data_IF_956633412600
#
_entry.id   IF_956633412600
#
_cell.length_a   1.000
_cell.length_b   1.000
_cell.length_c   1.000
_cell.angle_alpha   90.00
_cell.angle_beta   90.00
_cell.angle_gamma   90.00
#
_symmetry.space_group_name_H-M   'P 1'
#
loop_
_entity.id
_entity.type
_entity.pdbx_description
1 polymer ?
#
# COMPACT_ATOMS: atom_id res chain seq x y z
N UNK A 1 -39.63 50.38 -35.07
CA UNK A 1 -38.69 50.51 -33.67
C UNK A 1 -38.38 49.01 -32.88
N UNK A 2 -37.55 47.99 -33.16
CA UNK A 2 -37.65 46.85 -32.37
C UNK A 2 -36.51 46.52 -31.97
N UNK A 3 -36.51 46.50 -30.61
CA UNK A 3 -34.87 46.55 -29.35
C UNK A 3 -34.41 44.92 -29.49
N UNK A 4 -33.55 44.66 -29.98
CA UNK A 4 -32.59 43.47 -29.97
C UNK A 4 -32.81 43.45 -28.51
N UNK A 5 -32.54 42.24 -28.04
CA UNK A 5 -31.61 42.10 -26.05
C UNK A 5 -30.39 41.55 -26.55
N UNK A 6 -29.72 42.00 -25.67
CA UNK A 6 -27.85 42.00 -26.03
C UNK A 6 -27.77 40.56 -25.17
N UNK A 7 -27.42 39.38 -25.69
CA UNK A 7 -26.69 38.33 -25.26
C UNK A 7 -25.60 38.76 -24.06
N UNK A 8 -25.76 38.41 -22.97
CA UNK A 8 -23.94 38.57 -22.52
C UNK A 8 -24.12 37.12 -22.07
N UNK A 9 -22.98 37.06 -22.90
CA UNK A 9 -21.83 35.27 -22.51
C UNK A 9 -21.39 35.56 -21.23
N UNK A 10 -21.43 34.23 -20.48
CA UNK A 10 -20.77 34.12 -19.28
C UNK A 10 -19.18 34.56 -19.32
N UNK A 11 -18.31 35.16 -18.99
CA UNK A 11 -17.46 35.76 -18.89
C UNK A 11 -16.27 34.28 -18.39
N UNK A 12 -15.44 34.11 -19.09
CA UNK A 12 -14.67 33.04 -18.91
C UNK A 12 -13.81 33.33 -17.58
N UNK A 13 -13.85 33.35 -16.78
CA UNK A 13 -12.91 32.91 -15.49
C UNK A 13 -11.36 33.22 -15.79
N UNK A 14 -10.89 34.08 -15.12
CA UNK A 14 -9.63 34.52 -15.64
C UNK A 14 -8.17 33.20 -15.45
N UNK A 15 -7.99 33.27 -16.57
CA UNK A 15 -6.67 32.43 -16.63
C UNK A 15 -5.61 31.87 -15.67
N UNK A 16 -5.83 30.62 -15.45
CA UNK A 16 -4.78 29.85 -13.76
C UNK A 16 -3.54 30.56 -14.39
N UNK A 17 -2.98 31.38 -13.17
CA UNK A 17 -1.30 31.70 -13.36
C UNK A 17 -0.49 29.89 -13.59
N UNK A 18 0.38 30.10 -14.18
CA UNK A 18 0.99 28.89 -14.31
C UNK A 18 1.77 28.34 -13.42
N UNK A 19 0.83 27.51 -12.81
CA UNK A 19 1.09 26.97 -11.83
C UNK A 19 0.24 25.19 -11.51
N UNK A 20 0.45 24.35 -10.68
CA UNK A 20 0.17 23.28 -10.78
C UNK A 20 -1.42 23.30 -10.58
N UNK A 21 -2.22 22.50 -10.86
CA UNK A 21 -3.54 22.29 -10.10
C UNK A 21 -3.98 21.81 -8.67
N UNK A 22 -4.79 22.89 -8.43
CA UNK A 22 -5.50 22.80 -7.24
C UNK A 22 -5.17 20.91 -6.37
N UNK A 23 -5.79 19.86 -7.04
CA UNK A 23 -5.52 19.14 -6.11
C UNK A 23 -4.03 18.15 -6.50
N UNK A 24 -3.07 18.59 -7.09
CA UNK A 24 -1.85 18.57 -7.16
C UNK A 24 -0.94 18.78 -5.96
N UNK A 25 -1.79 20.16 -5.73
CA UNK A 25 -1.11 21.20 -4.54
C UNK A 25 -1.47 20.40 -3.38
N UNK A 26 -3.25 19.98 -3.45
CA UNK A 26 -3.55 19.35 -2.42
C UNK A 26 -3.06 18.29 -1.29
N UNK A 27 -2.24 17.47 -2.11
CA UNK A 27 -0.91 16.20 -2.47
C UNK A 27 -0.05 16.30 -1.37
N UNK A 28 -0.10 15.55 -0.15
CA UNK A 28 0.88 15.57 1.02
C UNK A 28 2.55 15.36 0.06
N UNK A 29 3.15 16.13 0.43
CA UNK A 29 4.73 15.98 -0.11
C UNK A 29 5.01 14.74 0.19
N UNK A 30 6.07 13.89 -0.51
CA UNK A 30 5.74 12.69 -0.36
C UNK A 30 7.36 12.72 0.32
N UNK A 31 7.10 11.41 1.35
CA UNK A 31 8.02 11.54 2.54
C UNK A 31 9.72 11.01 1.98
N UNK A 32 9.29 10.20 1.53
CA UNK A 32 10.46 9.27 0.76
C UNK A 32 11.94 9.78 0.30
N UNK A 33 11.67 11.15 -0.88
CA UNK A 33 12.11 11.69 -1.48
C UNK A 33 13.18 12.56 -0.35
N UNK A 34 12.28 13.17 1.20
CA UNK A 34 13.08 14.26 2.38
C UNK A 34 13.83 13.67 2.68
N UNK A 35 13.51 12.11 3.57
CA UNK A 35 14.30 11.15 4.07
C UNK A 35 15.50 10.76 3.04
N UNK A 36 15.42 10.34 1.82
CA UNK A 36 16.57 10.31 0.57
C UNK A 36 17.16 11.57 0.37
N UNK A 37 17.09 12.61 0.80
CA UNK A 37 17.61 13.74 1.13
C UNK A 37 18.66 13.86 1.63
N UNK A 38 18.26 13.90 3.49
CA UNK A 38 19.18 13.51 4.30
C UNK A 38 20.01 12.53 4.41
N UNK A 39 19.77 10.96 3.50
CA UNK A 39 20.84 10.28 3.59
C UNK A 39 22.01 10.48 2.82
N UNK A 40 21.39 10.93 1.11
CA UNK A 40 22.20 11.89 0.46
C UNK A 40 23.68 12.78 1.39
N UNK A 41 23.27 13.30 1.99
CA UNK A 41 23.94 14.28 2.61
C UNK A 41 24.69 13.63 4.02
N UNK A 42 24.15 12.29 4.34
CA UNK A 42 25.20 11.83 5.34
C UNK A 42 25.55 9.94 5.07
N UNK A 43 26.41 10.35 4.41
CA UNK A 43 27.10 9.09 4.40
C UNK A 43 27.43 8.14 5.04
N UNK A 44 26.81 6.58 4.68
CA UNK A 44 27.08 5.46 5.78
C UNK A 44 25.68 5.09 6.43
N UNK A 45 25.15 5.48 6.40
CA UNK A 45 23.51 6.07 6.67
C UNK A 45 22.98 4.22 5.81
N UNK A 46 22.20 3.83 7.09
CA UNK A 46 21.56 2.61 7.18
C UNK A 46 20.27 2.50 7.00
N UNK A 47 19.69 2.39 5.55
CA UNK A 47 18.14 2.81 5.74
C UNK A 47 16.82 1.72 6.56
N UNK A 48 16.75 1.97 7.49
CA UNK A 48 15.70 1.28 7.95
C UNK A 48 14.42 2.07 7.32
N UNK A 49 14.29 2.62 6.30
CA UNK A 49 12.99 3.27 5.89
C UNK A 49 12.54 2.57 4.64
N UNK A 50 12.89 1.77 3.94
CA UNK A 50 12.77 1.24 2.65
C UNK A 50 11.39 0.48 2.51
N UNK A 51 10.63 0.59 1.86
CA UNK A 51 9.46 -0.48 1.86
C UNK A 51 9.65 -1.48 0.68
N UNK A 52 10.92 -1.80 0.85
CA UNK A 52 10.94 -2.62 -0.42
C UNK A 52 11.68 -4.54 0.65
N UNK A 53 12.00 -5.56 -0.20
CA UNK A 53 12.52 -6.59 -0.15
C UNK A 53 13.82 -6.56 -0.52
N UNK A 54 15.07 -7.67 0.30
CA UNK A 54 16.38 -7.56 0.26
C UNK A 54 16.46 -8.72 -1.01
N UNK A 55 15.92 -9.08 -1.50
CA UNK A 55 15.78 -10.14 -2.28
C UNK A 55 14.81 -9.72 -4.11
N UNK A 56 15.50 -10.42 -5.66
CA UNK A 56 14.80 -10.47 -6.45
C UNK A 56 13.64 -10.94 -6.83
N UNK A 57 13.57 -11.36 -8.13
CA UNK A 57 12.54 -12.22 -8.50
C UNK A 57 13.35 -13.91 -8.85
N UNK A 58 12.00 -14.70 -8.64
CA UNK A 58 12.73 -16.20 -8.73
C UNK A 58 13.88 -15.94 -9.80
N UNK A 59 14.47 -16.62 -9.96
CA UNK A 59 15.25 -17.40 -11.20
C UNK A 59 14.43 -17.66 -12.69
N UNK A 60 13.76 -18.58 -12.85
CA UNK A 60 12.83 -18.85 -13.33
C UNK A 60 12.11 -17.41 -14.54
N UNK A 61 11.32 -16.19 -13.57
CA UNK A 61 11.06 -15.07 -13.69
C UNK A 61 12.04 -14.53 -14.88
N UNK A 62 13.42 -14.81 -14.36
CA UNK A 62 14.41 -13.88 -14.74
C UNK A 62 14.99 -14.70 -16.77
N UNK A 63 15.08 -16.11 -16.54
CA UNK A 63 15.40 -17.18 -17.17
C UNK A 63 14.17 -16.82 -18.20
N UNK A 64 12.88 -16.66 -18.01
CA UNK A 64 11.74 -16.58 -19.29
C UNK A 64 12.25 -15.53 -19.91
N UNK A 65 12.70 -14.09 -19.51
CA UNK A 65 12.60 -13.13 -20.81
C UNK A 65 14.03 -13.18 -21.83
N UNK A 66 14.86 -14.93 -21.90
CA UNK A 66 14.99 -15.15 -22.98
C UNK A 66 14.30 -15.25 -24.46
N UNK A 67 13.14 -16.14 -23.73
CA UNK A 67 11.91 -16.26 -25.03
C UNK A 67 11.42 -14.97 -25.20
N UNK A 68 11.35 -14.05 -24.56
CA UNK A 68 10.36 -12.99 -24.97
C UNK A 68 11.12 -11.93 -26.05
N UNK A 69 10.35 -11.59 -26.84
CA UNK A 69 10.32 -10.60 -28.07
C UNK A 69 10.77 -11.31 -29.33
N UNK A 70 10.80 -12.68 -29.33
CA UNK A 70 11.34 -13.67 -30.96
C UNK A 70 9.92 -13.39 -31.24
N UNK A 71 8.67 -12.93 -30.86
CA UNK A 71 7.23 -13.14 -31.31
C UNK A 71 6.83 -11.40 -32.32
N UNK A 72 6.42 -10.80 -33.07
CA UNK A 72 5.93 -10.17 -33.38
C UNK A 72 4.54 -9.54 -32.33
N UNK A 73 4.06 -10.57 -31.92
CA UNK A 73 2.88 -10.58 -30.48
C UNK A 73 3.78 -9.68 -29.29
N UNK A 74 4.59 -9.83 -29.27
CA UNK A 74 5.60 -9.60 -27.73
C UNK A 74 5.49 -8.18 -28.00
N UNK A 75 5.50 -7.41 -29.39
CA UNK A 75 5.60 -5.97 -29.40
C UNK A 75 4.71 -5.01 -29.29
N UNK A 76 2.94 -5.84 -29.36
CA UNK A 76 1.92 -5.14 -29.89
C UNK A 76 1.21 -4.71 -28.55
N UNK A 77 0.49 -3.83 -28.70
CA UNK A 77 -0.19 -3.86 -27.23
C UNK A 77 -1.34 -5.46 -26.88
N UNK A 78 -1.41 -5.81 -25.54
CA UNK A 78 -1.80 -6.31 -24.99
C UNK A 78 -3.63 -6.37 -24.38
N UNK A 79 -4.39 -6.80 -24.17
CA UNK A 79 -5.74 -6.93 -23.57
C UNK A 79 -5.63 -5.77 -22.41
N UNK A 80 -6.19 -5.01 -22.39
CA UNK A 80 -6.40 -3.97 -21.26
C UNK A 80 -6.51 -4.67 -19.42
N UNK A 81 -7.02 -5.50 -19.60
CA UNK A 81 -7.00 -6.16 -18.40
C UNK A 81 -5.64 -7.19 -18.13
N UNK A 82 -4.91 -7.24 -19.37
CA UNK A 82 -3.92 -8.35 -18.68
C UNK A 82 -3.90 -9.68 -20.06
N UNK A 83 -2.35 -10.10 -19.93
CA UNK A 83 -2.82 -11.53 -21.03
C UNK A 83 -3.36 -11.84 -20.92
N UNK A 84 -4.42 -13.21 -21.09
CA UNK A 84 -5.20 -13.95 -21.26
C UNK A 84 -4.02 -15.61 -19.98
N UNK A 85 -3.09 -15.56 -20.63
CA UNK A 85 -2.69 -16.91 -19.67
C UNK A 85 -1.96 -16.18 -17.97
N UNK A 86 -1.75 -15.02 -18.41
CA UNK A 86 -2.12 -14.65 -16.80
C UNK A 86 -2.99 -14.67 -16.12
N UNK A 87 -3.63 -13.83 -16.59
CA UNK A 87 -5.47 -13.51 -16.03
C UNK A 87 -5.85 -15.47 -15.11
N UNK A 88 -5.54 -16.26 -16.75
CA UNK A 88 -6.13 -17.83 -15.99
C UNK A 88 -5.16 -18.26 -14.87
N UNK A 89 -3.66 -17.51 -14.55
CA UNK A 89 -2.92 -18.06 -13.92
C UNK A 89 -2.85 -17.38 -12.30
N UNK A 90 -3.51 -16.37 -12.06
CA UNK A 90 -3.87 -15.19 -11.14
C UNK A 90 -5.52 -15.99 -10.36
N UNK A 91 -5.84 -16.19 -11.43
CA UNK A 91 -7.81 -17.23 -10.99
C UNK A 91 -7.67 -18.02 -10.21
N UNK A 92 -6.31 -19.33 -10.80
CA UNK A 92 -6.16 -20.36 -10.53
C UNK A 92 -5.42 -19.88 -8.98
N UNK A 93 -4.46 -19.37 -8.90
CA UNK A 93 -3.78 -18.69 -7.51
C UNK A 93 -4.68 -17.93 -6.62
N UNK A 94 -5.68 -17.43 -6.67
CA UNK A 94 -6.67 -16.50 -6.27
C UNK A 94 -7.30 -18.21 -5.63
N UNK A 95 -8.25 -19.11 -6.31
CA UNK A 95 -9.06 -19.74 -5.65
C UNK A 95 -8.00 -20.83 -4.86
N UNK A 96 -7.14 -21.10 -5.19
CA UNK A 96 -6.52 -22.06 -4.39
C UNK A 96 -5.67 -21.65 -3.28
N UNK A 97 -5.45 -20.18 -2.94
CA UNK A 97 -4.77 -19.95 -1.78
C UNK A 97 -5.25 -18.70 -1.18
N UNK A 98 -5.97 -18.03 -2.07
CA UNK A 98 -7.03 -17.15 -0.83
C UNK A 98 -8.09 -17.50 -0.88
N UNK A 99 -8.86 -19.09 -1.37
CA UNK A 99 -10.14 -18.96 -1.42
C UNK A 99 -11.73 -18.36 -2.42
N UNK A 100 -10.77 -17.15 -3.29
CA UNK A 100 -11.58 -16.55 -3.85
C UNK A 100 -11.99 -17.07 -4.94
N UNK A 101 -13.14 -17.55 -5.40
CA UNK A 101 -13.88 -17.95 -6.78
C UNK A 101 -14.53 -16.59 -7.64
N UNK A 102 -13.64 -16.18 -8.33
CA UNK A 102 -13.61 -14.88 -9.35
C UNK A 102 -15.02 -15.39 -10.17
N UNK A 103 -15.21 -16.72 -10.82
CA UNK A 103 -16.53 -17.00 -11.51
C UNK A 103 -17.89 -16.07 -10.82
N UNK A 104 -17.43 -16.08 -9.73
CA UNK A 104 -19.04 -15.83 -8.98
C UNK A 104 -19.29 -14.46 -8.87
N UNK A 105 -18.85 -13.64 -10.01
CA UNK A 105 -19.54 -11.97 -10.33
C UNK A 105 -18.11 -11.49 -9.87
N UNK A 106 -17.15 -11.68 -10.25
CA UNK A 106 -15.75 -10.82 -10.03
C UNK A 106 -14.89 -10.81 -11.35
N UNK A 107 -14.22 -10.30 -11.64
CA UNK A 107 -13.32 -10.01 -12.62
C UNK A 107 -11.51 -9.86 -12.28
N UNK A 108 -10.72 -10.33 -12.93
CA UNK A 108 -9.32 -10.16 -12.91
C UNK A 108 -8.92 -8.83 -13.90
N UNK A 109 -8.15 -8.09 -12.83
CA UNK A 109 -7.53 -6.74 -14.08
C UNK A 109 -5.98 -6.48 -13.13
N UNK A 110 -5.44 -7.28 -14.22
CA UNK A 110 -3.75 -6.62 -13.66
C UNK A 110 -3.39 -5.38 -14.29
N UNK A 111 -2.37 -5.06 -13.22
CA UNK A 111 -1.85 -3.46 -13.24
C UNK A 111 -0.53 -3.14 -13.20
N UNK A 112 -0.39 -1.98 -13.58
CA UNK A 112 0.94 -1.39 -13.40
C UNK A 112 1.24 -1.28 -11.51
N UNK A 113 1.35 -2.51 -10.77
CA UNK A 113 1.39 -2.40 -9.29
C UNK A 113 0.12 -1.67 -8.71
N UNK A 114 0.46 -2.08 -7.40
CA UNK A 114 -0.79 -2.09 -6.62
C UNK A 114 -1.31 -0.35 -6.54
N UNK A 115 -0.51 0.44 -6.39
CA UNK A 115 -0.70 1.91 -6.89
C UNK A 115 -1.61 1.80 -7.81
N UNK A 116 -1.32 1.78 -8.89
CA UNK A 116 -2.27 1.60 -9.93
C UNK A 116 -3.75 0.78 -9.89
N UNK A 117 -3.84 -0.05 -9.45
CA UNK A 117 -4.82 -0.91 -9.00
C UNK A 117 -6.05 0.08 -7.73
N UNK A 118 -5.18 0.90 -6.43
CA UNK A 118 -5.77 1.20 -6.16
C UNK A 118 -6.69 2.62 -6.75
N UNK A 119 -5.56 3.34 -7.63
CA UNK A 119 -5.96 4.66 -8.11
C UNK A 119 -7.34 4.42 -9.47
N UNK A 120 -6.95 2.95 -9.86
CA UNK A 120 -7.94 2.72 -11.11
C UNK A 120 -9.13 2.18 -10.02
N UNK A 121 -9.16 1.89 -8.81
CA UNK A 121 -10.46 1.62 -7.98
C UNK A 121 -11.08 2.66 -7.74
N UNK A 122 -10.45 3.56 -6.59
CA UNK A 122 -11.29 5.34 -6.90
C UNK A 122 -11.83 6.01 -7.74
N UNK A 123 -10.98 5.74 -9.26
CA UNK A 123 -12.08 6.73 -10.14
C UNK A 123 -13.18 5.93 -10.50
N UNK A 124 -13.17 4.63 -10.20
CA UNK A 124 -14.16 3.91 -10.89
C UNK A 124 -15.01 3.83 -9.75
N UNK A 125 -15.66 4.41 -8.76
CA UNK A 125 -16.47 4.47 -7.88
C UNK A 125 -16.77 5.29 -7.41
N UNK A 126 -15.65 6.59 -7.42
CA UNK A 126 -15.99 7.67 -6.46
C UNK A 126 -15.63 9.31 -7.67
N UNK A 127 -16.69 9.91 -7.36
CA UNK A 127 -16.59 11.05 -8.02
C UNK A 127 -15.93 12.27 -6.85
N UNK A 128 -15.39 13.58 -7.81
CA UNK A 128 -15.01 14.72 -6.96
C UNK A 128 -15.88 15.11 -5.75
N UNK A 129 -15.23 15.45 -4.75
CA UNK A 129 -15.80 15.14 -3.51
C UNK A 129 -16.44 13.89 -2.45
N UNK A 130 -16.44 13.12 -3.23
CA UNK A 130 -16.97 12.03 -2.46
C UNK A 130 -15.85 11.38 -1.32
N UNK A 131 -16.14 10.14 -0.14
CA UNK A 131 -15.19 10.23 0.41
C UNK A 131 -15.25 8.47 0.59
N UNK A 132 -13.61 8.64 1.26
CA UNK A 132 -13.33 7.41 1.03
C UNK A 132 -12.55 7.50 2.73
N UNK A 133 -13.22 6.20 3.58
CA UNK A 133 -12.36 5.53 4.71
C UNK A 133 -11.42 5.53 5.10
N UNK A 134 -10.04 6.06 5.74
CA UNK A 134 -9.07 4.87 5.70
C UNK A 134 -8.62 5.15 6.70
N UNK A 135 -8.98 3.27 7.73
CA UNK A 135 -8.26 3.56 9.23
C UNK A 135 -6.81 4.27 9.25
N UNK A 136 -5.99 5.07 10.29
CA UNK A 136 -5.00 4.90 10.62
C UNK A 136 -4.36 4.38 11.97
N UNK A 137 -3.10 4.11 11.58
CA UNK A 137 -2.27 5.06 10.58
C UNK A 137 -2.53 3.90 8.74
N UNK A 138 -2.29 4.59 7.88
CA UNK A 138 -3.04 4.39 6.87
C UNK A 138 -1.27 4.14 5.83
N UNK A 139 -1.48 3.40 4.38
CA UNK A 139 -0.09 3.53 3.72
C UNK A 139 -0.60 5.11 2.41
N UNK A 140 0.50 5.97 2.88
CA UNK A 140 0.56 7.55 2.65
C UNK A 140 -0.07 7.32 0.93
N UNK A 141 0.28 6.44 0.11
CA UNK A 141 -0.43 6.64 -1.24
C UNK A 141 -1.63 6.35 -1.18
N UNK A 142 -2.49 5.99 -0.80
CA UNK A 142 -3.86 5.37 -0.51
C UNK A 142 -4.39 6.71 -0.60
N UNK A 143 -3.51 7.74 0.45
CA UNK A 143 -4.55 9.22 0.56
C UNK A 143 -3.84 9.98 -0.28
N UNK A 144 -2.92 9.86 -0.71
CA UNK A 144 -2.18 10.58 -1.86
C UNK A 144 -3.25 10.51 -3.41
N UNK A 145 -3.89 9.29 -3.49
CA UNK A 145 -4.52 8.63 -4.37
C UNK A 145 -6.36 9.36 -4.19
N UNK A 146 -6.23 9.12 -3.22
CA UNK A 146 -7.81 10.06 -3.08
C UNK A 146 -7.84 11.40 -3.57
N UNK A 147 -7.02 12.20 -2.61
CA UNK A 147 -7.07 12.87 -3.31
C UNK A 147 -6.28 14.14 -4.58
N UNK A 148 -5.84 12.76 -5.23
CA UNK A 148 -5.65 12.92 -6.49
C UNK A 148 -6.58 12.78 -7.57
N UNK A 149 -7.63 12.03 -7.14
CA UNK A 149 -9.23 11.86 -7.45
C UNK A 149 -10.22 12.95 -7.54
N UNK A 150 -9.68 13.57 -6.85
CA UNK A 150 -10.45 15.36 -6.11
C UNK A 150 -11.22 14.65 -5.19
N UNK A 151 -11.19 12.77 -4.10
CA UNK A 151 -12.34 12.78 -3.51
C UNK A 151 -11.56 13.49 -2.00
N UNK A 152 -12.00 13.01 -0.82
CA UNK A 152 -11.65 13.31 0.58
C UNK A 152 -11.30 12.10 1.01
N UNK A 153 -10.40 12.30 1.76
CA UNK A 153 -9.99 10.85 3.21
C UNK A 153 -10.39 11.28 4.29
N UNK A 154 -11.44 10.62 4.51
CA UNK A 154 -11.96 10.58 6.07
C UNK A 154 -11.38 9.51 7.26
N UNK A 155 -10.31 10.15 7.73
CA UNK A 155 -9.27 9.29 8.76
C UNK A 155 -9.92 8.62 9.98
N UNK A 156 -10.22 7.20 10.44
CA UNK A 156 -10.26 6.92 11.11
C UNK A 156 -9.34 6.53 12.27
N UNK A 157 -9.45 6.56 13.71
CA UNK A 157 -8.11 6.27 14.12
C UNK A 157 -8.62 4.49 14.58
N UNK A 158 -7.44 3.86 14.65
CA UNK A 158 -7.51 2.34 14.60
C UNK A 158 -7.01 2.35 16.66
N UNK A 159 -7.44 1.32 17.28
CA UNK A 159 -6.99 1.11 18.32
C UNK A 159 -5.78 1.06 18.95
N UNK A 160 -4.64 1.16 20.08
CA UNK A 160 -3.78 1.11 20.12
C UNK A 160 -3.40 -0.05 20.01
N UNK A 161 -3.69 -0.91 19.80
CA UNK A 161 -2.99 -1.89 19.09
C UNK A 161 -2.80 -2.40 18.04
N UNK A 162 -3.74 -1.11 16.78
CA UNK A 162 -3.45 -0.58 15.01
C UNK A 162 -4.71 -1.59 14.72
N UNK A 163 -5.55 -2.65 15.55
CA UNK A 163 -6.72 -3.11 15.32
C UNK A 163 -7.97 -2.27 15.59
N UNK A 164 -9.10 -2.79 13.74
CA UNK A 164 -9.51 -1.86 13.43
C UNK A 164 -10.71 -1.57 14.67
N UNK A 165 -11.50 -0.41 14.92
CA UNK A 165 -12.49 -0.01 15.41
C UNK A 165 -13.17 0.53 14.35
N UNK A 166 -14.42 -0.73 15.01
CA UNK A 166 -15.36 -0.77 14.06
C UNK A 166 -16.81 0.22 14.35
N UNK A 167 -16.60 0.50 15.74
CA UNK A 167 -18.02 1.86 16.02
C UNK A 167 -16.96 2.56 15.07
N UNK A 168 -16.22 3.19 15.66
CA UNK A 168 -15.55 4.25 14.98
C UNK A 168 -15.62 4.13 13.30
N UNK A 169 -15.22 3.41 12.85
CA UNK A 169 -15.23 3.19 10.98
C UNK A 169 -17.13 3.29 10.58
N UNK A 170 -18.21 2.70 11.81
CA UNK A 170 -19.66 2.89 11.19
C UNK A 170 -19.79 4.04 11.21
N UNK A 171 -19.47 5.15 12.40
CA UNK A 171 -19.98 6.58 13.06
C UNK A 171 -18.92 7.32 12.19
N UNK A 172 -18.35 7.02 11.09
CA UNK A 172 -17.65 7.70 10.14
C UNK A 172 -18.26 7.70 8.66
N UNK A 173 -19.30 7.07 8.55
CA UNK A 173 -20.01 7.37 7.26
C UNK A 173 -20.92 7.94 7.18
N UNK A 174 -20.84 8.47 6.38
CA UNK A 174 -21.64 9.97 5.11
C UNK A 174 -22.68 9.34 4.36
N UNK A 175 -23.48 10.66 3.76
CA UNK A 175 -24.07 10.37 2.21
C UNK A 175 -23.18 10.15 1.30
N UNK A 176 -22.02 10.70 1.34
CA UNK A 176 -20.93 10.76 0.68
C UNK A 176 -20.09 10.09 0.55
N UNK A 177 -19.93 8.88 1.61
CA UNK A 177 -19.15 7.81 1.70
C UNK A 177 -18.89 7.05 0.40
N UNK A 178 -18.19 6.52 -0.05
CA UNK A 178 -17.92 5.15 -1.51
C UNK A 178 -17.16 4.17 -0.68
N UNK A 179 -16.68 4.16 -0.16
CA UNK A 179 -15.72 3.18 -0.01
C UNK A 179 -15.11 3.04 1.69
N UNK A 180 -14.94 2.12 2.21
CA UNK A 180 -14.10 1.70 3.37
C UNK A 180 -12.94 1.09 2.70
N UNK A 181 -11.61 1.49 2.81
CA UNK A 181 -10.29 0.86 2.48
C UNK A 181 -9.71 0.03 3.93
N UNK A 182 -9.22 -0.81 3.83
CA UNK A 182 -8.17 -2.02 4.69
C UNK A 182 -6.95 -2.54 4.22
N UNK A 183 -5.72 -3.06 4.77
CA UNK A 183 -4.35 -3.10 4.34
C UNK A 183 -4.55 -4.42 5.85
N UNK A 184 -4.16 -5.27 4.85
CA UNK A 184 -3.71 -6.64 5.66
C UNK A 184 -3.45 -7.82 4.85
N UNK A 185 -1.71 -7.76 5.69
CA UNK A 185 -0.96 -7.50 6.30
C UNK A 185 -0.75 -5.80 6.47
N UNK A 186 -0.62 -4.98 7.51
CA UNK A 186 -0.94 -3.50 7.41
C UNK A 186 0.93 -2.67 7.18
N UNK A 187 0.72 -1.92 6.02
CA UNK A 187 2.03 -0.72 6.13
C UNK A 187 1.28 0.54 6.43
N UNK A 188 1.95 1.26 8.60
CA UNK A 188 2.78 0.67 8.01
C UNK A 188 3.06 0.49 9.88
N UNK A 189 1.86 -0.61 10.17
CA UNK A 189 1.96 -0.80 11.42
C UNK A 189 2.55 -2.46 11.71
N UNK A 190 2.48 -3.27 10.69
CA UNK A 190 2.46 -4.46 10.83
C UNK A 190 1.40 -5.51 11.43
N UNK A 191 0.04 -4.89 11.60
CA UNK A 191 -0.96 -5.45 11.92
C UNK A 191 -1.81 -6.76 11.03
N UNK A 192 -1.95 -7.13 11.64
CA UNK A 192 -2.58 -8.30 10.66
C UNK A 192 -4.24 -8.18 11.40
N UNK A 193 -5.30 -7.62 10.56
CA UNK A 193 -6.62 -7.92 11.01
C UNK A 193 -7.37 -9.66 11.06
N UNK A 194 -7.94 -9.71 12.14
CA UNK A 194 -8.05 -11.01 12.22
C UNK A 194 -9.99 -10.84 11.05
N UNK A 195 -10.10 -12.25 10.60
CA UNK A 195 -11.09 -12.74 9.76
C UNK A 195 -12.48 -11.76 10.19
N UNK A 196 -12.44 -12.04 11.99
CA UNK A 196 -14.10 -11.25 12.51
C UNK A 196 -13.93 -10.09 12.61
N UNK A 197 -12.90 -9.04 11.79
CA UNK A 197 -12.96 -8.10 12.02
C UNK A 197 -13.41 -7.67 10.55
N UNK A 198 -12.27 -7.75 9.28
CA UNK A 198 -12.65 -8.15 8.34
C UNK A 198 -13.61 -8.54 7.46
N UNK A 199 -14.84 -9.49 8.34
CA UNK A 199 -16.03 -9.47 8.20
C UNK A 199 -16.70 -8.38 8.67
N UNK A 200 -16.54 -7.89 9.85
CA UNK A 200 -17.61 -7.26 9.94
C UNK A 200 -17.84 -5.88 8.83
N UNK A 201 -16.29 -5.10 8.45
CA UNK A 201 -16.22 -4.26 8.03
C UNK A 201 -16.90 -4.51 6.29
N UNK A 202 -16.92 -6.06 5.80
CA UNK A 202 -17.19 -6.11 4.44
C UNK A 202 -18.98 -6.55 4.67
N UNK A 203 -19.44 -6.63 5.61
CA UNK A 203 -20.48 -6.46 5.87
C UNK A 203 -21.30 -5.31 6.05
N UNK A 204 -20.67 -4.53 6.72
CA UNK A 204 -21.13 -2.94 7.10
C UNK A 204 -20.85 -1.92 5.67
N UNK A 205 -19.97 -2.62 4.85
CA UNK A 205 -20.01 -1.89 3.75
C UNK A 205 -21.17 -2.06 2.26
N UNK A 206 -21.41 -3.76 2.86
CA UNK A 206 -22.21 -4.14 1.90
C UNK A 206 -23.49 -3.89 2.62
N UNK A 207 -24.13 -3.68 3.98
CA UNK A 207 -25.66 -3.18 4.32
C UNK A 207 -25.57 -1.49 4.07
N UNK A 208 -24.67 -0.89 4.08
CA UNK A 208 -24.18 0.73 3.46
C UNK A 208 -24.56 1.37 2.45
N UNK A 209 -24.23 -0.06 1.14
CA UNK A 209 -24.02 0.23 -0.41
C UNK A 209 -23.10 0.84 -0.56
N UNK A 210 -21.38 0.14 0.38
CA UNK A 210 -20.20 1.16 0.27
C UNK A 210 -19.89 0.07 -0.14
N UNK A 211 -18.27 0.26 -0.70
CA UNK A 211 -17.61 -0.57 -1.75
C UNK A 211 -16.35 -0.58 -0.35
N UNK A 212 -15.89 -2.13 0.13
CA UNK A 212 -14.54 -2.80 0.48
C UNK A 212 -13.35 -2.73 0.02
N UNK A 213 -12.18 -1.77 -0.19
CA UNK A 213 -11.33 -2.12 -0.85
C UNK A 213 -10.45 -2.61 0.06
N UNK A 214 -9.95 -3.82 -0.09
CA UNK A 214 -8.87 -4.81 0.57
C UNK A 214 -7.75 -4.55 0.00
N UNK A 215 -6.49 -4.19 0.19
CA UNK A 215 -4.47 -4.36 -0.35
C UNK A 215 -3.98 -5.42 0.39
N UNK A 216 -3.94 -6.42 -0.25
CA UNK A 216 -3.65 -7.67 0.26
C UNK A 216 -1.84 -7.83 -0.33
N UNK A 217 -1.15 -6.47 -0.61
CA UNK A 217 0.11 -6.82 -1.02
C UNK A 217 1.15 -7.02 0.03
N UNK A 218 0.94 -7.99 1.27
CA UNK A 218 1.51 -8.08 2.55
C UNK A 218 1.09 -9.93 2.16
N UNK A 219 0.24 -10.54 1.64
CA UNK A 219 -0.03 -11.26 1.43
C UNK A 219 0.51 -12.38 2.15
N UNK A 220 1.30 -12.93 1.91
CA UNK A 220 2.26 -13.84 2.34
C UNK A 220 3.55 -13.57 3.53
N UNK A 221 3.33 -12.33 4.00
CA UNK A 221 4.08 -12.15 5.27
C UNK A 221 3.43 -11.76 6.46
N UNK A 222 2.70 -13.00 6.75
CA UNK A 222 2.42 -13.34 8.07
C UNK A 222 3.04 -14.35 8.79
N UNK A 223 3.25 -14.28 10.02
CA UNK A 223 3.85 -15.17 11.11
C UNK A 223 3.45 -16.40 11.66
N UNK A 224 2.42 -15.64 12.58
CA UNK A 224 1.14 -16.49 13.47
C UNK A 224 0.01 -16.86 12.94
N UNK A 225 -0.55 -16.35 12.06
CA UNK A 225 -1.74 -16.02 11.68
C UNK A 225 -2.25 -16.51 10.33
N UNK A 226 -3.30 -17.20 9.83
CA UNK A 226 -3.38 -17.28 8.05
C UNK A 226 -3.45 -15.69 7.61
N UNK A 227 -3.61 -15.79 6.65
CA UNK A 227 -3.71 -14.57 5.92
C UNK A 227 -5.38 -14.76 5.72
N UNK A 228 -6.10 -13.39 5.38
CA UNK A 228 -7.49 -14.09 4.83
C UNK A 228 -7.72 -12.66 3.90
N UNK A 229 -8.77 -13.11 2.77
CA UNK A 229 -8.90 -12.29 1.83
C UNK A 229 -10.51 -12.22 1.84
N UNK A 230 -11.01 -10.77 2.43
CA UNK A 230 -12.17 -10.45 1.65
C UNK A 230 -13.16 -10.63 0.81
N UNK A 231 -12.59 -10.89 -0.44
CA UNK A 231 -13.32 -10.81 -1.63
C UNK A 231 -13.71 -12.50 -1.56
N UNK A 232 -13.62 -13.25 -0.83
CA UNK A 232 -13.57 -14.36 -0.76
C UNK A 232 -14.77 -15.22 0.72
N UNK A 233 -15.16 -13.75 1.14
CA UNK A 233 -16.28 -13.85 1.64
C UNK A 233 -17.93 -14.25 1.15
N UNK A 234 -18.94 -15.05 1.15
CA UNK A 234 -19.87 -15.25 1.22
C UNK A 234 -20.85 -13.96 1.02
N UNK A 235 -21.01 -13.60 -0.68
CA UNK A 235 -21.85 -12.35 -0.90
C UNK A 235 -20.81 -10.83 -1.06
N UNK A 236 -19.39 -11.14 -1.16
CA UNK A 236 -18.33 -9.90 -1.35
C UNK A 236 -18.50 -9.82 -2.79
N UNK A 237 -18.68 -10.40 -3.51
CA UNK A 237 -18.02 -10.20 -4.64
C UNK A 237 -18.57 -8.74 -5.42
N UNK A 238 -20.40 -8.55 -4.83
CA UNK A 238 -20.51 -7.37 -5.75
C UNK A 238 -20.39 -6.00 -5.22
N UNK A 239 -19.04 -6.47 -4.05
CA UNK A 239 -19.10 -4.56 -3.68
C UNK A 239 -17.34 -4.71 -3.07
N UNK A 240 -16.60 -5.66 -2.88
CA UNK A 240 -15.43 -5.89 -2.46
C UNK A 240 -14.51 -6.18 -3.93
N UNK A 241 -13.56 -5.13 -3.73
CA UNK A 241 -11.94 -4.67 -4.59
C UNK A 241 -11.14 -5.13 -3.86
N UNK A 242 -10.16 -6.23 -3.88
CA UNK A 242 -9.14 -6.91 -3.28
C UNK A 242 -8.11 -6.15 -4.30
N UNK A 243 -7.27 -5.82 -3.73
CA UNK A 243 -5.78 -5.80 -4.42
C UNK A 243 -4.26 -6.35 -4.46
N UNK A 244 -3.40 -6.97 -4.91
CA UNK A 244 -2.14 -7.54 -4.49
C UNK A 244 -1.27 -6.97 -5.60
N UNK A 245 0.16 -7.42 -5.61
CA UNK A 245 1.34 -6.73 -5.35
C UNK A 245 2.32 -7.77 -5.39
N UNK A 246 2.66 -8.21 -6.88
CA UNK A 246 4.20 -8.64 -7.08
C UNK A 246 5.16 -7.68 -6.80
N UNK A 247 5.45 -7.07 -6.09
CA UNK A 247 6.72 -6.10 -5.80
C UNK A 247 7.10 -6.38 -4.39
N UNK A 248 5.90 -7.20 -3.50
CA UNK A 248 6.92 -7.56 -2.18
C UNK A 248 6.90 -9.09 -2.26
N UNK A 249 6.34 -9.78 -2.34
CA UNK A 249 6.49 -11.52 -2.27
C UNK A 249 7.10 -12.14 -2.99
N UNK A 250 7.24 -11.91 -4.59
CA UNK A 250 8.23 -11.92 -5.65
C UNK A 250 9.30 -11.02 -6.33
N UNK A 251 9.73 -10.35 -5.33
CA UNK A 251 10.90 -9.31 -5.40
C UNK A 251 10.85 -8.03 -6.45
N UNK A 252 9.28 -8.19 -7.42
CA UNK A 252 8.89 -7.39 -8.28
C UNK A 252 8.58 -6.13 -7.88
N UNK A 253 9.76 -5.55 -7.43
CA UNK A 253 8.76 -3.49 -7.11
C UNK A 253 9.25 -3.07 -8.13
N UNK A 254 10.79 -2.86 -9.00
CA UNK A 254 10.63 -2.49 -10.27
C UNK A 254 10.09 -2.45 -11.60
N UNK A 255 9.67 -3.90 -11.65
CA UNK A 255 8.90 -4.43 -12.24
C UNK A 255 7.39 -3.84 -12.38
N UNK A 256 6.96 -2.72 -11.97
CA UNK A 256 5.28 -2.61 -12.05
C UNK A 256 4.50 -3.45 -12.45
N UNK A 257 4.45 -4.60 -11.19
CA UNK A 257 3.13 -5.70 -11.81
C UNK A 257 2.82 -6.08 -10.64
N UNK A 258 1.10 -6.02 -10.58
CA UNK A 258 -0.02 -6.18 -9.94
C UNK A 258 -1.06 -6.59 -10.12
N UNK A 259 -2.19 -7.00 -9.58
CA UNK A 259 -3.51 -7.15 -10.13
C UNK A 259 -4.48 -6.61 -8.78
N UNK A 260 -6.07 -6.68 -9.32
CA UNK A 260 -7.01 -6.65 -8.25
C UNK A 260 -7.95 -7.64 -8.87
N UNK A 261 -9.27 -7.73 -7.87
CA UNK A 261 -10.62 -8.58 -8.32
C UNK A 261 -11.31 -7.62 -8.10
N UNK A 262 -12.07 -6.95 -8.98
CA UNK A 262 -13.16 -5.88 -8.77
C UNK A 262 -14.60 -6.65 -9.29
N UNK A 263 -15.61 -6.38 -8.67
CA UNK A 263 -17.17 -6.72 -9.30
C UNK A 263 -17.39 -6.52 -11.01
N UNK A 264 -18.37 -7.75 -11.10
CA UNK A 264 -18.46 -7.71 -12.56
C UNK A 264 -18.61 -6.31 -13.22
N UNK A 265 -19.75 -5.79 -12.55
CA UNK A 265 -20.52 -4.68 -12.47
C UNK A 265 -19.36 -3.21 -12.95
N UNK A 266 -17.88 -3.47 -12.48
CA UNK A 266 -17.41 -2.20 -12.44
C UNK A 266 -16.24 -2.75 -13.87
N UNK A 267 -16.12 -3.94 -14.54
CA UNK A 267 -15.08 -3.94 -15.04
C UNK A 267 -14.73 -3.14 -16.67
N UNK A 268 -16.36 -2.85 -16.86
CA UNK A 268 -16.30 -2.00 -18.06
C UNK A 268 -15.67 -0.52 -18.09
N UNK A 269 -15.96 0.06 -16.50
CA UNK A 269 -15.36 1.10 -15.66
C UNK A 269 -13.48 1.09 -16.18
N UNK A 270 -13.28 0.30 -14.98
CA UNK A 270 -11.85 -0.37 -15.01
C UNK A 270 -11.23 -0.21 -16.47
N UNK A 271 -11.43 -0.87 -17.23
CA UNK A 271 -10.97 -0.82 -18.25
C UNK A 271 -10.75 0.47 -19.19
N UNK A 272 -11.97 1.29 -19.02
CA UNK A 272 -11.62 2.72 -19.94
C UNK A 272 -10.55 3.46 -18.96
N UNK A 273 -10.70 3.13 -17.24
CA UNK A 273 -9.85 3.63 -16.83
C UNK A 273 -8.42 3.41 -17.11
N UNK A 274 -8.34 1.78 -17.51
CA UNK A 274 -6.79 1.46 -17.79
C UNK A 274 -6.19 1.97 -19.22
N UNK A 275 -7.31 1.57 -19.88
CA UNK A 275 -7.00 1.98 -21.49
C UNK A 275 -6.61 3.46 -21.73
N UNK A 276 -7.07 4.33 -21.09
CA UNK A 276 -6.94 5.92 -20.90
C UNK A 276 -5.89 5.97 -20.27
N UNK A 277 -5.03 5.61 -18.85
CA UNK A 277 -4.09 6.06 -18.34
C UNK A 277 -2.85 5.27 -18.48
N UNK A 278 -2.79 3.75 -19.29
CA UNK A 278 -1.72 3.40 -19.69
C UNK A 278 -1.94 2.23 -20.85
N UNK A 279 -3.00 2.00 -21.01
CA UNK A 279 -3.61 1.16 -22.38
C UNK A 279 -3.57 -0.22 -22.01
N UNK A 280 -2.22 -1.25 -21.59
CA UNK A 280 -1.84 -2.26 -20.60
C UNK A 280 -0.72 -2.16 -20.47
N UNK A 281 -0.98 -3.26 -18.86
CA UNK A 281 0.73 -3.52 -18.57
C UNK A 281 1.42 -3.64 -19.23
N UNK A 282 2.94 -3.54 -19.04
CA UNK A 282 4.09 -3.94 -20.17
C UNK A 282 4.13 -5.55 -19.94
N UNK A 283 4.22 -6.02 -21.19
CA UNK A 283 4.16 -7.51 -21.62
C UNK A 283 4.96 -8.19 -21.09
N UNK A 284 6.46 -7.26 -21.35
CA UNK A 284 7.55 -8.12 -20.71
C UNK A 284 7.09 -8.56 -18.97
N UNK A 285 6.66 -7.44 -18.27
CA UNK A 285 6.99 -7.88 -17.05
C UNK A 285 5.64 -8.62 -16.26
N UNK A 286 4.71 -8.70 -17.53
CA UNK A 286 3.45 -9.77 -17.14
C UNK A 286 4.09 -11.44 -17.74
N UNK A 287 4.60 -11.72 -18.72
CA UNK A 287 5.35 -12.21 -19.02
C UNK A 287 6.62 -13.50 -18.07
N UNK A 288 7.35 -12.34 -17.39
CA UNK A 288 8.23 -12.55 -15.97
C UNK A 288 7.22 -12.84 -14.66
N UNK A 289 6.33 -12.33 -14.74
CA UNK A 289 5.43 -12.42 -13.41
C UNK A 289 4.59 -14.22 -13.82
N UNK A 290 4.45 -14.18 -15.20
CA UNK A 290 3.71 -15.33 -15.51
C UNK A 290 4.66 -16.24 -14.90
N UNK A 291 5.91 -16.53 -15.07
CA UNK A 291 7.24 -17.69 -14.72
C UNK A 291 7.14 -17.58 -13.43
N UNK A 292 7.08 -16.30 -12.68
CA UNK A 292 7.57 -16.42 -10.93
C UNK A 292 6.18 -17.01 -10.28
N UNK A 293 4.98 -17.07 -10.96
CA UNK A 293 3.21 -17.59 -10.45
C UNK A 293 3.70 -18.86 -10.27
N UNK A 294 4.38 -19.43 -11.61
CA UNK A 294 4.38 -20.56 -11.66
C UNK A 294 5.63 -21.48 -10.52
N UNK A 295 6.57 -20.82 -10.36
CA UNK A 295 7.38 -21.07 -9.16
C UNK A 295 6.39 -21.14 -7.97
N UNK A 296 5.86 -20.20 -7.41
CA UNK A 296 4.46 -19.68 -6.66
C UNK A 296 5.08 -19.77 -5.23
N UNK A 297 4.06 -20.19 -4.10
CA UNK A 297 4.17 -19.53 -2.80
C UNK A 297 5.59 -20.58 -2.23
N UNK A 298 6.29 -21.37 -2.73
CA UNK A 298 7.25 -22.09 -2.18
C UNK A 298 8.84 -20.72 -2.01
N UNK A 299 8.78 -19.87 -3.22
CA UNK A 299 9.77 -18.91 -2.98
C UNK A 299 9.50 -18.03 -2.69
N UNK A 300 8.09 -17.49 -2.10
CA UNK A 300 7.96 -16.54 -0.63
C UNK A 300 8.23 -17.05 0.55
N UNK A 301 7.00 -18.27 0.92
CA UNK A 301 7.96 -18.83 1.99
C UNK A 301 9.21 -19.00 2.62
N UNK A 302 10.27 -19.69 1.31
CA UNK A 302 11.50 -19.24 1.50
C UNK A 302 12.45 -17.81 2.14
N UNK A 303 11.82 -17.08 2.02
CA UNK A 303 11.93 -15.39 2.19
C UNK A 303 11.52 -15.25 3.55
N UNK A 304 10.15 -15.43 3.64
CA UNK A 304 9.13 -14.71 4.98
C UNK A 304 9.72 -15.81 6.21
N UNK A 305 10.25 -16.80 6.56
CA UNK A 305 10.75 -17.62 7.06
C UNK A 305 12.26 -16.88 7.84
N UNK A 306 13.10 -16.70 6.41
CA UNK A 306 14.24 -15.45 7.34
C UNK A 306 13.93 -13.95 7.38
N UNK A 307 13.00 -13.61 7.48
CA UNK A 307 12.36 -12.59 7.69
C UNK A 307 11.60 -12.98 9.40
N UNK A 308 11.46 -13.31 9.25
CA UNK A 308 10.58 -14.48 10.76
C UNK A 308 11.66 -14.09 11.58
N UNK A 309 12.80 -14.91 11.41
CA UNK A 309 14.02 -14.41 12.15
C UNK A 309 14.28 -13.38 12.88
N UNK A 310 14.67 -12.09 11.07
CA UNK A 310 15.18 -11.08 11.41
C UNK A 310 13.79 -10.17 12.32
N UNK A 311 12.61 -10.30 12.22
CA UNK A 311 11.33 -10.11 13.40
C UNK A 311 12.05 -10.29 14.76
N UNK A 312 12.13 -11.28 14.93
CA UNK A 312 12.49 -11.75 16.61
C UNK A 312 13.78 -11.37 16.66
N UNK A 313 15.03 -10.91 15.89
CA UNK A 313 15.82 -10.19 16.25
C UNK A 313 15.68 -9.03 16.71
N UNK A 314 14.92 -7.98 15.69
CA UNK A 314 14.09 -6.13 15.49
C UNK A 314 13.86 -6.47 16.97
N UNK A 315 12.87 -6.98 17.42
CA UNK A 315 11.91 -7.21 18.92
C UNK A 315 12.69 -7.12 19.95
N UNK A 316 13.91 -7.80 19.64
CA UNK A 316 14.76 -8.14 21.14
C UNK A 316 15.23 -7.16 21.61
N UNK A 317 15.69 -6.55 20.06
CA UNK A 317 16.79 -5.29 20.69
C UNK A 317 15.72 -3.93 20.81
N UNK A 318 14.87 -4.14 20.56
CA UNK A 318 13.79 -2.53 20.89
C UNK A 318 13.54 -2.74 22.15
N UNK A 319 13.32 -4.05 22.61
CA UNK A 319 12.91 -4.25 24.52
C UNK A 319 14.19 -3.60 24.77
N UNK A 320 15.13 -3.34 24.38
CA UNK A 320 16.26 -2.93 25.78
C UNK A 320 15.87 -1.03 25.85
N UNK A 321 14.94 -0.63 24.86
CA UNK A 321 14.48 0.45 25.21
C UNK A 321 13.41 0.84 26.52
N UNK A 322 13.49 -0.20 26.45
CA UNK A 322 12.13 -0.28 28.31
C UNK A 322 11.04 0.96 27.05
N UNK A 323 10.72 1.58 29.06
CA UNK A 323 9.45 2.76 28.34
C UNK A 323 9.83 3.96 27.65
N UNK A 324 10.93 3.88 26.66
CA UNK A 324 11.27 5.59 26.18
C UNK A 324 10.83 4.82 24.81
N UNK A 325 10.34 4.16 24.58
CA UNK A 325 9.26 3.31 23.19
C UNK A 325 8.79 2.05 23.58
N UNK A 326 7.44 2.23 22.82
CA UNK A 326 6.40 1.01 22.45
C UNK A 326 6.34 0.51 21.06
N UNK A 327 7.13 -0.70 21.09
CA UNK A 327 6.78 -0.90 19.89
C UNK A 327 5.63 -2.74 19.71
N UNK A 328 4.20 -2.21 19.23
CA UNK A 328 3.17 -2.83 19.24
C UNK A 328 3.59 -4.31 18.19
N UNK A 329 2.88 -5.36 18.99
CA UNK A 329 3.26 -6.57 18.21
C UNK A 329 2.58 -6.70 16.36
N UNK A 330 4.04 -6.20 15.44
CA UNK A 330 3.25 -6.58 14.13
C UNK A 330 3.35 -8.28 13.45
N UNK A 331 2.14 -8.57 13.31
CA UNK A 331 2.22 -10.07 13.18
C UNK A 331 2.22 -10.16 11.82
N UNK A 332 2.43 -8.96 10.82
CA UNK A 332 2.53 -9.45 9.32
C UNK A 332 3.44 -8.51 8.59
N UNK A 333 3.47 -8.23 7.27
CA UNK A 333 4.67 -7.52 6.96
C UNK A 333 6.07 -7.75 7.21
N UNK A 334 6.86 -6.49 7.16
CA UNK A 334 8.39 -6.16 7.70
C UNK A 334 7.96 -4.94 7.73
N UNK A 335 7.46 -4.70 8.99
CA UNK A 335 7.62 -3.17 9.19
C UNK A 335 7.18 -3.35 10.81
N UNK A 336 7.44 -2.44 11.83
CA UNK A 336 6.96 -1.89 13.23
C UNK A 336 6.99 -0.25 13.38
N UNK A 337 5.86 -0.10 13.54
CA UNK A 337 5.51 1.16 14.11
C UNK A 337 5.87 1.87 15.50
N UNK A 338 6.90 1.85 15.61
CA UNK A 338 7.11 2.45 17.14
C UNK A 338 6.44 4.09 17.58
N UNK A 339 5.66 3.49 18.85
CA UNK A 339 5.26 4.58 19.53
C UNK A 339 6.28 5.65 20.46
N UNK A 340 7.46 6.53 20.02
CA UNK A 340 8.31 7.14 21.01
C UNK A 340 7.50 8.00 22.24
N UNK A 341 8.28 7.92 23.20
CA UNK A 341 7.67 8.93 24.47
C UNK A 341 8.38 10.01 24.50
N UNK A 342 8.45 11.29 23.69
CA UNK A 342 9.18 12.69 23.81
C UNK A 342 8.32 13.49 22.89
N UNK A 343 8.60 14.59 23.40
CA UNK A 343 7.60 15.96 22.89
C UNK A 343 8.46 16.82 21.17
N UNK A 344 9.66 15.60 21.32
CA UNK A 344 10.18 15.93 19.67
C UNK A 344 9.50 15.99 18.76
N UNK A 345 9.69 16.75 17.78
CA UNK A 345 8.71 16.60 16.24
C UNK A 345 8.97 15.12 15.65
N UNK A 346 8.54 14.23 15.08
CA UNK A 346 8.67 13.21 13.84
C UNK A 346 9.71 13.48 13.22
N UNK A 347 9.66 14.34 12.45
CA UNK A 347 10.60 14.34 11.28
C UNK A 347 12.14 15.14 12.09
N UNK A 348 12.25 16.04 13.18
CA UNK A 348 13.14 16.21 13.67
C UNK A 348 14.07 15.07 14.33
N UNK A 349 13.24 14.22 15.30
CA UNK A 349 14.05 12.90 15.28
C UNK A 349 14.52 12.16 14.55
N UNK A 350 13.28 11.98 13.63
CA UNK A 350 14.05 11.27 11.89
C UNK A 350 15.93 11.56 11.49
N UNK A 351 15.82 12.96 11.58
CA UNK A 351 16.71 13.81 10.90
C UNK A 351 18.14 13.56 11.82
N UNK A 352 17.79 13.81 13.23
CA UNK A 352 18.79 13.51 14.49
C UNK A 352 19.38 11.99 14.09
N UNK A 353 18.53 10.82 13.93
CA UNK A 353 18.91 9.92 13.84
C UNK A 353 19.86 9.73 12.24
N UNK A 354 19.61 10.00 11.12
CA UNK A 354 20.31 10.02 10.25
C UNK A 354 21.09 10.56 10.38
N UNK A 355 21.55 12.38 11.40
CA UNK A 355 22.83 13.21 10.82
C UNK A 355 23.74 12.39 11.96
N UNK A 356 23.20 12.08 13.54
CA UNK A 356 24.35 11.80 14.24
C UNK A 356 24.30 9.99 14.66
N UNK A 357 23.53 9.51 14.36
CA UNK A 357 23.56 7.66 14.59
C UNK A 357 23.77 7.17 13.25
N UNK A 358 23.43 8.17 11.70
CA UNK A 358 23.29 6.84 10.62
C UNK A 358 22.41 6.04 10.52
N UNK A 359 21.03 6.40 10.99
CA UNK A 359 20.43 5.24 10.98
C UNK A 359 18.64 5.87 11.01
N UNK A 360 18.53 5.53 9.22
CA UNK A 360 17.02 6.20 8.85
C UNK A 360 15.82 5.32 8.83
N UNK A 361 14.81 6.01 9.68
CA UNK A 361 13.45 5.69 9.92
C UNK A 361 12.58 6.30 8.79
N UNK A 362 11.01 6.22 8.71
CA UNK A 362 10.12 7.27 8.45
C UNK A 362 9.40 7.76 9.60
N UNK A 363 9.02 9.16 9.68
CA UNK A 363 8.47 9.54 10.93
C UNK A 363 6.82 9.51 10.63
N UNK A 364 5.98 9.18 11.22
CA UNK A 364 4.62 8.95 11.41
C UNK A 364 3.87 10.13 10.37
N UNK A 365 3.87 11.07 11.03
CA UNK A 365 2.71 11.89 10.23
C UNK A 365 2.54 11.16 8.63
N UNK A 366 3.68 11.33 8.20
CA UNK A 366 3.18 10.35 6.52
C UNK A 366 2.09 9.29 6.47
N UNK A 367 1.71 8.81 7.70
CA UNK A 367 0.67 7.86 7.41
C UNK A 367 -0.41 8.09 8.16
N UNK A 368 -0.93 9.63 8.39
CA UNK A 368 -1.94 9.55 9.19
C UNK A 368 -1.79 10.48 11.02
N UNK A 369 -1.10 10.08 11.34
CA UNK A 369 -0.50 9.99 12.81
C UNK A 369 -0.26 11.54 12.80
N UNK A 370 -0.94 12.19 13.16
CA UNK A 370 -0.82 14.06 13.33
C UNK A 370 -0.61 14.38 14.92
N UNK A 371 -0.81 12.89 16.00
CA UNK A 371 -0.35 13.53 17.17
C UNK A 371 0.73 11.96 17.87
N UNK A 372 1.31 12.77 19.28
CA UNK A 372 2.41 11.76 19.60
C UNK A 372 3.85 11.90 17.98
N UNK A 373 4.86 11.41 18.65
CA UNK A 373 6.04 10.69 18.06
C UNK A 373 6.15 9.43 17.99
N UNK A 374 6.15 8.89 16.47
CA UNK A 374 6.40 8.11 15.65
C UNK A 374 6.94 7.29 14.68
N UNK A 375 7.74 6.77 14.48
CA UNK A 375 8.46 6.09 13.69
C UNK A 375 8.43 4.66 13.27
N UNK A 376 8.05 4.51 11.63
CA UNK A 376 8.29 3.40 10.92
C UNK A 376 9.37 2.69 10.81
N UNK A 377 10.10 1.88 11.32
CA UNK A 377 10.80 0.85 10.86
C UNK A 377 10.61 -0.16 9.80
N UNK A 378 11.35 -0.60 8.51
CA UNK A 378 11.44 -2.04 7.88
C UNK A 378 12.27 -2.69 7.89
N UNK A 379 12.29 -3.53 8.37
CA UNK A 379 13.49 -4.85 8.33
C UNK A 379 14.01 -5.69 6.88
N UNK A 380 12.66 -5.13 6.38
CA UNK A 380 12.45 -6.37 4.83
C UNK A 380 13.90 -5.75 3.81
N UNK A 381 14.06 -4.73 3.27
CA UNK A 381 14.77 -3.80 2.71
C UNK A 381 16.61 -4.56 2.38
N UNK A 382 17.37 -4.88 3.47
CA UNK A 382 18.69 -5.42 4.01
C UNK A 382 18.71 -6.79 4.24
N UNK A 383 20.24 -7.07 3.97
CA UNK A 383 20.50 -8.42 4.83
C UNK A 383 20.59 -8.66 6.09
N UNK A 384 20.02 -9.34 6.81
CA UNK A 384 19.79 -9.95 8.30
C UNK A 384 20.83 -8.84 9.19
N UNK A 385 22.32 -8.98 8.77
CA UNK A 385 23.52 -8.75 9.51
C UNK A 385 23.94 -7.31 9.28
N UNK A 386 23.22 -6.33 8.35
CA UNK A 386 22.99 -5.05 7.78
C UNK A 386 21.76 -4.65 8.93
N UNK A 387 20.16 -5.26 8.55
CA UNK A 387 19.31 -5.08 9.65
C UNK A 387 19.96 -5.11 11.52
N UNK A 388 20.57 -6.10 11.87
CA UNK A 388 20.91 -6.42 12.98
C UNK A 388 21.77 -4.73 13.48
N UNK A 389 22.67 -4.29 12.77
CA UNK A 389 23.70 -3.39 12.65
C UNK A 389 22.60 -2.14 12.85
N UNK A 390 21.95 -1.76 11.70
CA UNK A 390 20.58 -0.72 11.52
C UNK A 390 19.91 -0.29 13.14
N UNK A 391 19.18 -1.75 13.05
CA UNK A 391 18.55 -1.47 14.52
C UNK A 391 19.83 -1.70 15.99
N UNK A 392 20.58 -1.54 15.97
CA UNK A 392 21.45 -1.53 17.05
C UNK A 392 21.74 0.52 17.22
N UNK A 393 22.05 0.67 16.02
CA UNK A 393 22.51 1.97 15.61
C UNK A 393 20.98 3.12 16.05
N UNK A 394 19.96 2.20 15.85
CA UNK A 394 18.53 3.08 15.72
C UNK A 394 18.35 3.14 17.74
N UNK A 395 18.58 1.88 18.48
CA UNK A 395 18.37 1.91 19.80
C UNK A 395 19.72 2.39 20.50
N UNK A 396 20.87 2.44 20.23
CA UNK A 396 22.19 3.42 20.86
C UNK A 396 21.47 4.87 20.37
N UNK A 397 20.69 5.27 19.55
CA UNK A 397 20.23 6.45 19.15
C UNK A 397 19.18 7.25 19.77
N UNK A 398 18.10 6.31 19.48
CA UNK A 398 16.92 6.55 20.15
C UNK A 398 17.27 7.11 22.09
N UNK A 399 17.83 5.62 22.47
CA UNK A 399 18.32 5.66 24.25
C UNK A 399 19.39 7.07 24.31
N UNK A 400 20.69 7.95 23.71
CA UNK A 400 20.70 9.19 23.29
C UNK A 400 20.38 10.47 23.34
N UNK A 401 19.54 9.55 22.36
CA UNK A 401 18.31 12.06 21.99
C UNK A 401 17.52 11.80 23.05
N UNK A 402 16.76 10.94 23.62
CA UNK A 402 15.72 10.59 24.22
C UNK A 402 16.01 10.77 26.08
N UNK A 403 17.49 10.84 26.57
CA UNK A 403 17.77 10.73 27.64
C UNK A 403 18.38 12.17 27.49
N UNK A 404 18.79 12.92 26.94
CA UNK A 404 19.35 14.07 26.62
C UNK A 404 17.97 15.20 26.83
N UNK A 405 16.77 14.50 26.22
CA UNK A 405 15.77 15.20 26.09
C UNK A 405 14.69 15.04 27.36
N UNK A 406 15.11 14.30 28.19
CA UNK A 406 14.32 14.09 29.70
C UNK A 406 14.43 14.99 30.23
#
# INVERSE_FOLDING_TARGET
>A
MSASPSSTEPGIAGAASGGASARVQAVQAPVIPIVAGWIRETPGTISLGQGVVSYGPPREAIASLASFGGELADHRYGPVEGLPRLVARLEGKLRDENGLDVARGSRVVVTAGGNMAFLNAVLAIADPGDEIILPVPFYFNHDMAIVLAGCRTVPVATRPDYQLDLDALAAAITPRTRAIVTVSPNNPSGAVYPESALRAVNDLCRARGLFHIHDEAYEYFTYDEPHVSPGAFAGAAGHTISMWSLSKAFGFASWRIGYMTIPEALFDAVNKIQDTNLICPAAVSQHAALAALEVGRPYCDAHVRVLAQVRTLVYSRLATLGDLVEAPDARGAFYVLLRVRTALDPYVLAERLIREHKVATIPGPAFGLTSGCSLRLSYGALAPDTVAEGIDRLVAGLGTILRATA
#
